data_IF_081011155241
#
_entry.id   IF_081011155241
#
_cell.length_a   1.000
_cell.length_b   1.000
_cell.length_c   1.000
_cell.angle_alpha   90.00
_cell.angle_beta   90.00
_cell.angle_gamma   90.00
#
_symmetry.space_group_name_H-M   'P 1'
#
loop_
_entity.id
_entity.type
_entity.pdbx_description
1 polymer ?
#
# COMPACT_ATOMS: atom_id res chain seq x y z
N UNK A 1 -7.54 -20.46 17.88
CA UNK A 1 -8.15 -19.32 19.26
C UNK A 1 -6.64 -18.86 19.63
N UNK A 2 -6.69 -17.79 18.86
CA UNK A 2 -5.43 -16.65 19.33
C UNK A 2 -5.78 -15.32 18.76
N UNK A 3 -6.86 -14.60 19.40
CA UNK A 3 -7.07 -13.62 19.22
C UNK A 3 -6.18 -12.69 20.33
N UNK A 4 -4.85 -12.70 20.47
CA UNK A 4 -4.26 -11.89 21.55
C UNK A 4 -4.08 -10.36 20.76
N UNK A 5 -5.49 -9.73 21.87
CA UNK A 5 -5.62 -8.56 22.53
C UNK A 5 -4.68 -7.69 22.25
N UNK A 6 -5.06 -7.26 21.04
CA UNK A 6 -4.76 -5.66 20.58
C UNK A 6 -4.87 -4.02 21.65
N UNK A 7 -4.23 -4.85 23.01
CA UNK A 7 -4.20 -3.50 23.93
C UNK A 7 -3.73 -2.20 23.79
N UNK A 8 -4.46 -1.11 23.69
CA UNK A 8 -3.68 0.25 23.31
C UNK A 8 -2.59 0.42 24.35
N UNK A 9 -1.59 -0.27 23.63
CA UNK A 9 -0.35 0.00 23.80
C UNK A 9 0.11 1.33 23.22
N UNK A 10 0.14 2.47 23.90
CA UNK A 10 0.81 4.04 23.57
C UNK A 10 1.96 3.28 23.26
N UNK A 11 1.90 3.94 21.37
CA UNK A 11 3.05 3.65 21.02
C UNK A 11 4.52 4.35 21.35
N UNK A 12 5.44 3.73 22.14
CA UNK A 12 6.53 4.81 22.08
C UNK A 12 6.92 4.69 20.90
N UNK A 13 7.04 5.94 20.63
CA UNK A 13 8.14 6.36 19.44
C UNK A 13 9.25 6.84 19.32
N UNK A 14 10.04 4.70 19.78
CA UNK A 14 11.18 4.71 19.78
C UNK A 14 11.27 3.73 18.67
N UNK A 15 12.17 4.05 17.82
CA UNK A 15 13.00 3.41 16.39
C UNK A 15 12.54 2.67 15.14
N UNK A 16 10.88 2.90 15.09
CA UNK A 16 10.73 2.70 13.56
C UNK A 16 11.54 4.22 12.43
N UNK A 17 12.14 4.10 11.56
CA UNK A 17 12.62 5.44 10.85
C UNK A 17 11.70 4.44 9.38
N UNK A 18 10.65 5.80 9.44
CA UNK A 18 9.73 5.68 7.67
C UNK A 18 11.07 6.33 7.22
N UNK A 19 11.29 5.65 5.69
CA UNK A 19 12.65 6.08 4.86
C UNK A 19 11.90 7.26 4.78
N UNK A 20 13.12 8.85 4.70
CA UNK A 20 12.64 10.32 4.35
C UNK A 20 11.71 10.16 2.85
N UNK A 21 10.30 10.57 2.30
CA UNK A 21 9.42 10.34 1.33
C UNK A 21 10.54 11.09 0.60
N UNK A 22 10.55 10.12 -0.80
CA UNK A 22 11.18 11.20 -1.95
C UNK A 22 10.25 12.20 -2.26
N UNK A 23 11.26 13.05 -2.37
CA UNK A 23 10.65 14.02 -3.50
C UNK A 23 10.30 14.22 -4.89
N UNK A 24 9.06 14.73 -5.55
CA UNK A 24 8.58 13.93 -6.55
C UNK A 24 9.81 14.47 -7.50
N UNK A 25 10.19 15.78 -6.96
CA UNK A 25 11.17 16.49 -8.11
C UNK A 25 12.58 15.71 -8.15
N UNK A 26 12.87 14.93 -7.45
CA UNK A 26 13.96 14.15 -7.34
C UNK A 26 14.23 12.88 -8.41
N UNK A 27 12.54 12.23 -8.92
CA UNK A 27 12.49 11.67 -9.66
C UNK A 27 12.01 12.23 -11.08
N UNK A 28 11.29 13.11 -11.26
CA UNK A 28 10.96 14.04 -12.46
C UNK A 28 11.20 14.89 -12.70
N UNK A 29 11.58 16.02 -13.70
CA UNK A 29 11.53 17.33 -13.81
C UNK A 29 10.01 17.86 -13.65
N UNK A 30 9.42 18.11 -12.34
CA UNK A 30 8.09 18.95 -12.15
C UNK A 30 7.86 19.79 -12.74
N UNK A 31 8.92 21.24 -13.30
CA UNK A 31 8.52 22.49 -14.01
C UNK A 31 8.38 21.92 -15.45
N UNK A 32 9.03 20.64 -16.32
CA UNK A 32 8.28 20.10 -17.68
C UNK A 32 6.69 18.88 -17.71
N UNK A 33 6.79 18.68 -16.59
CA UNK A 33 5.60 17.43 -15.85
C UNK A 33 4.42 18.34 -16.33
N UNK A 34 4.26 19.76 -15.43
CA UNK A 34 3.21 20.66 -14.95
C UNK A 34 2.82 21.62 -16.25
N UNK A 35 3.55 21.40 -17.31
CA UNK A 35 2.79 21.82 -18.64
C UNK A 35 2.44 21.07 -19.73
N UNK A 36 2.30 19.75 -18.84
CA UNK A 36 1.27 18.98 -19.88
C UNK A 36 0.39 18.68 -19.51
N UNK A 37 -0.82 18.58 -20.34
CA UNK A 37 -2.42 17.86 -19.22
C UNK A 37 -2.09 16.62 -19.01
N UNK A 38 -3.32 16.56 -18.13
CA UNK A 38 -3.48 15.53 -17.28
C UNK A 38 -3.41 14.17 -18.12
N UNK A 39 -3.85 13.64 -19.27
CA UNK A 39 -3.88 12.60 -20.17
C UNK A 39 -2.65 12.36 -20.01
N UNK A 40 -1.68 12.83 -20.28
CA UNK A 40 -0.41 13.67 -20.66
C UNK A 40 0.59 13.04 -19.46
N UNK A 41 0.58 12.92 -18.68
CA UNK A 41 0.94 13.31 -17.05
C UNK A 41 0.37 11.77 -16.61
N UNK A 42 -0.43 11.33 -17.35
CA UNK A 42 -0.63 9.81 -16.66
C UNK A 42 -0.08 8.77 -18.03
N UNK A 43 0.03 9.31 -19.04
CA UNK A 43 0.77 8.30 -19.30
C UNK A 43 1.98 8.51 -19.44
N UNK A 44 2.91 9.56 -18.91
CA UNK A 44 4.26 9.54 -18.68
C UNK A 44 4.69 9.00 -17.96
N UNK A 45 3.56 9.19 -16.17
CA UNK A 45 4.29 8.69 -15.35
C UNK A 45 4.14 6.53 -15.71
N UNK A 46 3.02 6.42 -16.17
CA UNK A 46 3.11 4.78 -16.66
C UNK A 46 3.81 4.15 -17.09
N UNK A 47 3.92 5.43 -18.53
CA UNK A 47 5.45 4.87 -18.97
C UNK A 47 7.06 4.76 -18.30
N UNK A 48 6.97 5.69 -17.86
CA UNK A 48 8.32 5.62 -17.15
C UNK A 48 8.66 4.77 -15.69
N UNK A 49 7.61 3.87 -15.39
CA UNK A 49 7.98 2.85 -14.33
C UNK A 49 7.62 1.40 -14.97
N UNK A 50 7.09 1.46 -16.25
CA UNK A 50 6.93 -0.10 -17.09
C UNK A 50 7.85 -0.78 -17.16
N UNK A 51 9.23 0.18 -17.40
CA UNK A 51 10.12 -0.42 -17.90
C UNK A 51 11.34 -0.79 -16.35
N UNK A 52 10.83 -0.32 -15.61
CA UNK A 52 11.92 -0.72 -13.93
C UNK A 52 11.08 -1.53 -13.52
N UNK A 53 11.87 -2.68 -12.76
CA UNK A 53 11.67 -3.79 -12.50
C UNK A 53 11.52 -4.26 -10.78
N UNK A 54 12.03 -3.01 -10.27
CA UNK A 54 11.27 -2.44 -8.93
C UNK A 54 10.77 -1.38 -8.44
N UNK A 55 9.76 -1.06 -9.60
CA UNK A 55 9.46 0.45 -8.99
C UNK A 55 7.58 0.22 -10.19
N UNK A 56 6.70 0.45 -9.05
CA UNK A 56 5.93 0.69 -10.28
C UNK A 56 4.54 2.04 -9.98
N UNK A 57 4.39 3.25 -10.86
CA UNK A 57 3.31 3.94 -11.01
C UNK A 57 2.30 3.86 -11.07
N UNK A 58 1.54 4.26 -10.11
CA UNK A 58 -0.04 4.78 -10.28
C UNK A 58 -0.66 6.11 -10.05
N UNK A 59 -2.06 6.47 -10.80
CA UNK A 59 -2.13 8.00 -10.64
C UNK A 59 -3.65 8.16 -9.88
N UNK A 60 -3.73 8.69 -8.95
CA UNK A 60 -5.11 9.03 -8.63
C UNK A 60 -5.68 10.40 -8.86
N UNK A 61 -6.71 10.35 -9.51
CA UNK A 61 -7.85 11.75 -9.38
C UNK A 61 -7.84 12.29 -7.75
N UNK A 62 -7.99 13.85 -7.75
CA UNK A 62 -7.98 14.41 -6.64
C UNK A 62 -8.77 13.83 -5.71
N UNK A 63 -9.58 13.57 -6.01
CA UNK A 63 -11.02 12.69 -5.18
C UNK A 63 -10.35 11.74 -3.97
N UNK A 64 -10.26 10.62 -5.24
CA UNK A 64 -9.34 9.33 -4.82
C UNK A 64 -8.22 9.58 -4.22
N UNK A 65 -7.27 10.43 -4.19
CA UNK A 65 -6.51 10.76 -2.97
C UNK A 65 -6.97 11.25 -2.06
N UNK A 66 -7.69 12.55 -2.29
CA UNK A 66 -8.56 13.04 -0.66
C UNK A 66 -8.77 11.69 0.60
N UNK A 67 -9.51 11.07 -0.31
CA UNK A 67 -10.32 9.50 0.07
C UNK A 67 -9.35 8.70 0.68
N UNK A 68 -8.06 8.21 0.00
CA UNK A 68 -7.46 7.61 0.53
C UNK A 68 -6.56 8.10 1.37
N UNK A 69 -5.74 9.25 1.55
CA UNK A 69 -5.30 9.67 2.72
C UNK A 69 -6.04 9.98 3.98
N UNK A 70 -7.63 10.40 3.80
CA UNK A 70 -8.35 10.86 5.16
C UNK A 70 -8.29 9.48 5.60
N UNK A 71 -9.10 8.77 4.56
CA UNK A 71 -9.12 6.92 5.21
C UNK A 71 -7.96 6.32 6.10
N UNK A 72 -6.41 6.72 4.79
CA UNK A 72 -5.40 5.96 6.15
C UNK A 72 -4.74 6.79 7.33
N UNK A 73 -5.29 8.07 7.02
CA UNK A 73 -4.97 8.57 8.57
C UNK A 73 -5.63 8.24 10.15
N UNK A 74 -7.35 7.77 9.54
CA UNK A 74 -8.06 7.61 10.37
C UNK A 74 -8.01 6.08 11.04
N UNK A 75 -7.50 5.17 9.75
CA UNK A 75 -6.87 3.65 9.56
C UNK A 75 -5.80 3.27 9.46
N UNK A 76 -4.64 3.68 9.90
CA UNK A 76 -3.54 3.61 9.63
C UNK A 76 -3.04 2.25 9.33
N UNK A 77 -3.42 1.11 9.63
CA UNK A 77 -2.71 -0.45 9.56
C UNK A 77 -3.62 -1.00 8.74
N UNK A 78 -3.23 -2.32 7.87
CA UNK A 78 -4.21 -2.98 7.21
C UNK A 78 -3.13 -4.35 6.94
N UNK A 79 -4.06 -5.57 6.77
CA UNK A 79 -3.16 -6.75 6.58
C UNK A 79 -3.42 -7.17 5.14
N UNK A 80 -2.18 -7.45 4.21
CA UNK A 80 -2.72 -8.02 2.81
C UNK A 80 -2.40 -9.86 2.34
N UNK A 81 -2.92 -10.46 2.49
CA UNK A 81 -2.25 -11.49 1.68
C UNK A 81 -1.57 -11.84 0.55
N UNK A 82 -0.09 -12.46 0.37
CA UNK A 82 0.20 -12.45 -0.80
C UNK A 82 0.18 -13.66 -1.38
N UNK A 83 -0.56 -13.95 -2.33
CA UNK A 83 -0.44 -15.95 -2.70
C UNK A 83 0.75 -16.13 -3.39
N UNK A 84 1.19 -17.40 -3.34
CA UNK A 84 2.04 -17.67 -4.50
C UNK A 84 1.73 -19.61 -4.10
N UNK A 85 2.08 -19.77 -5.54
CA UNK A 85 1.72 -21.23 -5.87
C UNK A 85 4.11 -22.29 -5.62
N UNK A 86 3.92 -22.95 -4.82
CA UNK A 86 4.53 -23.71 -4.33
C UNK A 86 5.14 -24.09 -5.84
N UNK A 87 6.61 -23.98 -6.41
CA UNK A 87 7.07 -24.44 -7.70
C UNK A 87 7.12 -26.03 -7.53
N UNK A 88 8.07 -26.29 -6.75
CA UNK A 88 8.12 -27.65 -6.10
C UNK A 88 6.43 -28.92 -5.74
N UNK A 89 5.83 -28.08 -5.39
CA UNK A 89 4.80 -28.94 -4.93
C UNK A 89 2.92 -28.39 -5.12
N UNK A 90 3.42 -27.36 -6.27
CA UNK A 90 2.30 -27.05 -6.77
C UNK A 90 0.87 -26.80 -5.79
N UNK A 91 1.35 -26.52 -4.93
CA UNK A 91 0.37 -26.14 -3.69
C UNK A 91 0.62 -24.56 -3.17
N UNK A 92 -0.74 -23.96 -3.57
CA UNK A 92 -1.45 -22.42 -3.28
C UNK A 92 -1.12 -22.32 -1.54
N UNK A 93 -0.16 -21.45 -0.95
CA UNK A 93 0.23 -20.48 -0.16
C UNK A 93 -0.11 -19.69 -0.43
N UNK A 94 0.15 -18.53 0.97
CA UNK A 94 0.10 -17.16 1.13
C UNK A 94 0.99 -16.78 2.57
N UNK A 95 1.22 -15.80 2.52
CA UNK A 95 1.95 -14.85 3.45
C UNK A 95 1.33 -13.72 3.85
N UNK A 96 1.25 -13.13 4.54
CA UNK A 96 0.51 -12.02 4.94
C UNK A 96 1.58 -10.71 5.45
N UNK A 97 0.99 -10.17 4.42
CA UNK A 97 1.64 -8.00 4.92
C UNK A 97 1.25 -7.55 5.40
N UNK A 98 1.58 -6.24 6.17
CA UNK A 98 1.03 -5.57 7.15
C UNK A 98 1.44 -4.34 6.56
N UNK A 99 0.71 -3.44 6.08
CA UNK A 99 0.57 -2.04 5.57
C UNK A 99 0.52 -0.94 6.86
N UNK A 100 1.49 -0.07 6.93
CA UNK A 100 1.41 1.22 7.63
C UNK A 100 1.78 2.70 7.20
N UNK A 101 0.49 3.28 7.32
CA UNK A 101 0.73 4.62 6.83
C UNK A 101 1.28 5.72 7.97
N UNK A 102 2.03 6.52 7.09
CA UNK A 102 2.23 7.63 7.87
C UNK A 102 3.03 8.87 6.86
N UNK A 103 2.29 10.08 7.14
CA UNK A 103 2.94 11.17 6.23
C UNK A 103 3.05 10.81 4.69
N UNK A 104 1.65 10.29 3.79
CA UNK A 104 1.52 10.12 2.78
C UNK A 104 2.29 9.24 2.38
N UNK A 105 2.88 8.08 3.06
CA UNK A 105 3.98 7.00 2.48
C UNK A 105 3.32 5.44 3.10
N UNK A 106 2.94 4.74 2.74
CA UNK A 106 3.01 3.29 2.76
C UNK A 106 4.32 2.62 3.54
N UNK A 107 4.77 2.43 4.44
CA UNK A 107 5.59 0.95 4.61
C UNK A 107 4.61 -0.65 4.74
N UNK A 108 4.95 -1.82 4.06
CA UNK A 108 4.31 -2.78 3.90
C UNK A 108 5.70 -3.88 4.21
N UNK A 109 5.30 -4.39 5.50
CA UNK A 109 6.41 -5.72 5.51
C UNK A 109 5.94 -6.84 5.95
N UNK A 110 6.57 -7.66 6.06
CA UNK A 110 6.03 -9.25 6.03
C UNK A 110 5.26 -9.04 7.83
N UNK A 111 3.99 -9.34 8.04
CA UNK A 111 3.28 -9.48 9.34
C UNK A 111 4.37 -10.28 10.66
N UNK A 112 5.03 -11.33 10.27
CA UNK A 112 5.85 -12.39 11.11
C UNK A 112 7.07 -11.60 11.20
N UNK A 113 8.29 -10.61 10.65
CA UNK A 113 8.96 -9.99 10.69
C UNK A 113 8.57 -9.01 11.79
N UNK A 114 7.55 -8.15 11.18
CA UNK A 114 6.53 -7.06 12.24
C UNK A 114 6.55 -7.98 14.08
N UNK A 115 6.15 -8.83 13.53
CA UNK A 115 5.77 -9.82 14.91
C UNK A 115 7.37 -10.09 15.83
N UNK A 116 8.26 -10.08 15.24
CA UNK A 116 9.42 -10.45 15.78
C UNK A 116 10.12 -9.41 16.26
N UNK A 117 10.35 -8.05 15.30
CA UNK A 117 10.43 -6.93 15.63
C UNK A 117 10.34 -5.72 14.55
N UNK A 118 9.45 -5.28 15.40
CA UNK A 118 8.38 -3.78 14.57
C UNK A 118 9.56 -3.14 13.94
N UNK A 119 10.28 -2.96 14.78
CA UNK A 119 11.06 -1.75 14.60
C UNK A 119 12.32 -2.07 13.64
N UNK A 120 12.53 -2.95 13.57
CA UNK A 120 13.81 -3.70 12.50
C UNK A 120 13.06 -4.37 11.47
N UNK A 121 11.93 -4.50 11.01
CA UNK A 121 11.11 -5.19 10.22
C UNK A 121 11.38 -4.31 8.28
N UNK A 122 12.02 -5.33 8.04
CA UNK A 122 12.46 -4.60 6.37
C UNK A 122 11.47 -4.61 5.56
N UNK A 123 11.00 -3.23 4.82
CA UNK A 123 10.09 -3.24 4.54
C UNK A 123 9.98 -4.03 2.85
N UNK A 124 9.23 -4.70 2.52
CA UNK A 124 8.60 -5.34 1.32
C UNK A 124 8.40 -4.34 0.04
N UNK A 125 7.37 -3.40 0.56
CA UNK A 125 7.09 -2.72 -0.24
C UNK A 125 6.74 -1.09 -0.04
N UNK A 126 7.13 -0.02 -0.28
CA UNK A 126 6.85 1.47 -0.17
C UNK A 126 6.09 2.17 -0.81
N UNK A 127 5.47 2.47 -0.37
CA UNK A 127 4.53 3.28 -1.58
C UNK A 127 4.08 4.68 -1.00
N UNK A 128 4.80 5.79 -2.43
CA UNK A 128 5.17 6.81 -1.65
C UNK A 128 3.69 7.67 -2.57
N UNK A 129 3.41 8.85 -1.94
CA UNK A 129 2.47 10.13 -2.59
C UNK A 129 2.37 10.98 -2.87
N UNK A 130 2.50 11.60 -3.90
CA UNK A 130 2.65 13.08 -4.72
C UNK A 130 2.03 13.55 -4.30
N UNK A 131 1.43 14.84 -3.89
CA UNK A 131 0.74 15.61 -4.24
C UNK A 131 0.66 16.73 -4.65
N UNK A 132 2.04 16.76 -5.46
CA UNK A 132 2.67 18.46 -5.72
C UNK A 132 1.43 18.66 -7.46
N UNK A 133 0.63 17.88 -7.73
CA UNK A 133 0.35 18.43 -9.51
C UNK A 133 -1.74 17.76 -8.69
N UNK A 134 -1.99 17.93 -7.43
CA UNK A 134 -3.13 18.22 -7.04
C UNK A 134 -4.13 19.41 -7.18
N UNK A 135 -3.26 20.31 -6.87
CA UNK A 135 -4.24 22.10 -7.02
C UNK A 135 -4.00 22.09 -8.44
N UNK A 136 -3.21 21.95 -9.62
CA UNK A 136 -2.65 23.14 -10.88
C UNK A 136 -3.15 21.16 -12.01
N UNK A 137 -3.39 20.50 -11.41
CA UNK A 137 -3.69 18.87 -12.38
C UNK A 137 -4.81 17.82 -12.07
N UNK A 138 -5.04 18.49 -10.50
CA UNK A 138 -6.46 17.57 -9.77
C UNK A 138 -5.50 15.80 -9.79
N UNK A 139 -4.54 15.79 -9.81
CA UNK A 139 -3.48 14.74 -10.26
C UNK A 139 -2.88 14.24 -8.43
N UNK A 140 -3.02 13.25 -8.30
CA UNK A 140 -1.86 12.17 -7.46
C UNK A 140 -0.97 11.42 -8.10
N UNK A 141 0.21 11.71 -8.11
CA UNK A 141 1.20 10.56 -8.50
C UNK A 141 1.51 9.32 -7.40
N UNK A 142 1.36 8.21 -7.45
CA UNK A 142 1.43 7.47 -6.65
C UNK A 142 2.97 6.83 -7.14
N UNK A 143 3.96 6.11 -6.02
CA UNK A 143 5.48 5.06 -6.48
C UNK A 143 5.01 4.20 -5.45
N UNK A 144 5.21 2.80 -6.28
CA UNK A 144 5.72 2.00 -5.38
C UNK A 144 6.73 1.20 -5.75
N UNK A 145 7.68 1.23 -4.90
CA UNK A 145 9.18 0.43 -4.32
C UNK A 145 9.56 -0.19 -4.41
N UNK A 146 9.60 -1.80 -4.62
CA UNK A 146 9.66 -2.57 -4.57
C UNK A 146 11.13 -3.17 -4.11
N UNK A 147 11.16 -4.00 -2.73
CA UNK A 147 12.29 -4.07 -1.79
C UNK A 147 12.83 -6.15 -1.83
N UNK A 148 13.27 -6.44 -2.40
CA UNK A 148 13.94 -8.10 -1.83
C UNK A 148 12.59 -8.88 -1.89
N UNK A 149 12.06 -9.29 -1.33
CA UNK A 149 10.75 -10.57 -0.80
C UNK A 149 9.84 -10.70 -2.16
N UNK A 150 9.21 -9.55 -2.68
CA UNK A 150 8.08 -9.41 -3.93
C UNK A 150 8.54 -9.65 -5.42
N UNK A 151 8.32 -9.58 -6.16
CA UNK A 151 8.17 -9.79 -7.53
C UNK A 151 7.51 -8.26 -7.64
N UNK A 152 7.40 -8.19 -9.17
CA UNK A 152 6.88 -6.74 -9.72
C UNK A 152 5.63 -6.90 -9.75
N UNK A 153 4.96 -8.14 -9.90
CA UNK A 153 3.44 -8.56 -10.43
C UNK A 153 2.46 -8.81 -9.07
N UNK A 154 3.66 -9.21 -8.21
CA UNK A 154 3.14 -9.38 -6.96
C UNK A 154 2.35 -7.97 -6.28
N UNK A 155 4.01 -7.05 -6.12
CA UNK A 155 3.99 -5.73 -5.61
C UNK A 155 2.84 -5.16 -6.44
N UNK A 156 2.52 -5.16 -7.60
CA UNK A 156 1.65 -4.43 -8.70
C UNK A 156 0.02 -4.84 -7.79
N UNK A 157 -0.20 -5.96 -7.67
CA UNK A 157 -1.36 -6.83 -6.95
C UNK A 157 -1.50 -6.16 -5.66
N UNK A 158 -0.29 -5.73 -5.20
CA UNK A 158 -0.40 -5.64 -3.67
C UNK A 158 -0.51 -4.07 -3.35
N UNK A 159 -0.11 -3.53 -4.39
CA UNK A 159 -0.30 -1.83 -4.58
C UNK A 159 -1.64 -1.27 -5.10
N UNK A 160 -2.49 -2.48 -6.38
CA UNK A 160 -3.79 -1.91 -6.32
C UNK A 160 -4.86 -2.28 -5.48
N UNK A 161 -4.63 -3.62 -4.73
CA UNK A 161 -5.55 -3.84 -3.87
C UNK A 161 -5.46 -3.25 -2.27
N UNK A 162 -3.94 -2.36 -1.97
CA UNK A 162 -4.13 -1.46 -0.92
C UNK A 162 -4.94 -0.04 -1.25
N UNK A 163 -4.87 0.37 -2.75
CA UNK A 163 -5.54 1.52 -3.11
C UNK A 163 -7.18 1.17 -3.19
N UNK A 164 -7.50 0.21 -3.83
CA UNK A 164 -9.00 -0.49 -3.61
C UNK A 164 -9.57 -0.64 -2.27
N UNK A 165 -9.02 -0.66 -1.34
CA UNK A 165 -9.10 -0.85 0.06
C UNK A 165 -9.38 0.45 0.57
N UNK A 166 -8.44 1.33 0.55
CA UNK A 166 -8.93 2.85 1.04
C UNK A 166 -9.79 3.63 0.11
N UNK A 167 -9.74 3.44 -1.34
CA UNK A 167 -10.31 4.35 -2.37
C UNK A 167 -11.81 4.17 -1.98
N UNK A 168 -12.59 2.26 -2.36
CA UNK A 168 -13.49 2.32 -2.40
C UNK A 168 -14.35 2.03 -1.12
N UNK A 169 -15.67 2.19 -1.37
CA UNK A 169 -16.40 2.31 0.02
C UNK A 169 -16.76 0.80 0.55
N UNK A 170 -17.20 -0.09 -0.65
CA UNK A 170 -17.68 -1.49 -0.40
C UNK A 170 -16.19 -2.15 0.16
N UNK A 171 -14.97 -1.49 0.34
CA UNK A 171 -13.77 -2.25 0.25
C UNK A 171 -13.39 -1.59 1.92
N UNK A 172 -13.90 -0.57 2.41
CA UNK A 172 -12.96 0.19 3.29
C UNK A 172 -13.93 -0.59 4.60
N UNK A 173 -14.98 -0.96 4.53
CA UNK A 173 -15.68 -1.25 5.80
C UNK A 173 -14.62 -2.18 6.47
N UNK A 174 -14.05 -3.37 5.37
CA UNK A 174 -12.89 -3.90 6.21
C UNK A 174 -11.91 -3.53 6.97
N UNK A 175 -11.50 -2.38 6.50
CA UNK A 175 -10.37 -1.67 7.45
C UNK A 175 -10.75 -0.91 8.12
N UNK A 176 -11.55 -0.53 7.71
CA UNK A 176 -12.17 -0.09 9.63
C UNK A 176 -12.29 -0.57 10.38
N UNK A 177 -12.85 -2.01 10.16
CA UNK A 177 -13.66 -3.06 11.32
C UNK A 177 -12.19 -3.33 11.83
N UNK A 178 -10.86 -3.48 11.01
CA UNK A 178 -9.89 -4.25 11.55
C UNK A 178 -8.98 -3.22 12.44
N UNK A 179 -9.14 -1.73 11.84
CA UNK A 179 -8.51 -0.70 12.73
C UNK A 179 -9.45 -0.15 14.45
N UNK A 180 -10.71 -0.17 13.75
CA UNK A 180 -11.70 0.63 15.12
C UNK A 180 -12.29 -0.83 15.76
N UNK A 181 -12.52 -1.84 15.44
CA UNK A 181 -13.60 -2.73 15.73
C UNK A 181 -12.98 -4.43 15.72
N UNK A 182 -12.14 -4.32 16.47
CA UNK A 182 -11.19 -5.56 16.03
C UNK A 182 -12.05 -6.62 16.11
N UNK A 183 -13.05 -6.89 17.27
CA UNK A 183 -13.45 -8.11 18.21
C UNK A 183 -14.71 -8.60 16.72
N UNK A 184 -14.99 -7.45 15.85
CA UNK A 184 -15.84 -7.42 14.30
C UNK A 184 -14.54 -7.82 13.40
N UNK A 185 -13.93 -7.41 13.28
CA UNK A 185 -13.19 -8.27 12.21
C UNK A 185 -12.56 -9.81 12.21
N UNK A 186 -13.11 -10.20 11.29
CA UNK A 186 -12.64 -11.89 10.93
C UNK A 186 -11.53 -11.81 9.78
N UNK A 187 -10.29 -12.60 10.06
CA UNK A 187 -9.39 -12.57 9.57
C UNK A 187 -9.72 -13.86 7.95
N UNK A 188 -10.48 -14.97 8.65
CA UNK A 188 -11.00 -15.78 7.81
C UNK A 188 -11.73 -15.48 6.73
N UNK A 189 -12.85 -14.92 6.97
CA UNK A 189 -13.84 -14.13 6.11
C UNK A 189 -12.91 -13.25 5.21
N UNK A 190 -12.24 -12.15 5.38
CA UNK A 190 -11.40 -11.88 4.68
C UNK A 190 -10.54 -12.06 3.75
N UNK A 191 -9.81 -13.55 3.93
CA UNK A 191 -9.45 -13.90 2.85
C UNK A 191 -10.21 -15.25 2.28
N UNK A 192 -11.22 -15.14 2.88
CA UNK A 192 -12.14 -15.74 1.91
C UNK A 192 -12.98 -14.83 0.51
N UNK A 193 -12.60 -13.47 0.86
CA UNK A 193 -13.27 -12.23 0.09
C UNK A 193 -12.25 -12.09 -0.49
N UNK A 194 -10.71 -12.44 -0.29
CA UNK A 194 -9.49 -12.04 -1.10
C UNK A 194 -9.59 -13.05 -2.28
N UNK A 195 -9.55 -14.44 -2.21
CA UNK A 195 -9.41 -15.47 -2.80
C UNK A 195 -10.50 -15.03 -4.09
N UNK A 196 -11.68 -14.83 -3.84
CA UNK A 196 -12.97 -14.38 -5.06
C UNK A 196 -12.44 -13.72 -5.43
N UNK A 197 -11.53 -12.13 -5.28
CA UNK A 197 -11.27 -11.24 -5.86
C UNK A 197 -9.79 -11.44 -7.11
N UNK A 198 -9.23 -12.60 -6.65
CA UNK A 198 -8.54 -13.25 -7.32
C UNK A 198 -8.50 -14.01 -8.32
N UNK A 199 -9.65 -14.48 -8.46
CA UNK A 199 -10.12 -15.72 -9.47
C UNK A 199 -10.71 -15.08 -10.39
N UNK A 200 -11.38 -13.93 -10.24
CA UNK A 200 -12.18 -13.19 -11.25
C UNK A 200 -11.58 -12.34 -12.30
#
# INVERSE_FOLDING_TARGET
>A
MLVARWGRRAMSTGGFHFPSPRSLQSLVKLDELEKEAPDAIRRIWNDYHDDKTDAMGRVLTQNEFRTLVDRAKKCAFFVFPVYRVNKDTNEEGYFTVLSQFQDKCFLLTTLDAYRENPAQAPPCLTVSIFDDLVSSKELALIRGDVANLLDKDEASKLLDSLIQRYVNDAHYSTVESFNLKPQEFSFDAYLEECKKLNSS
#
